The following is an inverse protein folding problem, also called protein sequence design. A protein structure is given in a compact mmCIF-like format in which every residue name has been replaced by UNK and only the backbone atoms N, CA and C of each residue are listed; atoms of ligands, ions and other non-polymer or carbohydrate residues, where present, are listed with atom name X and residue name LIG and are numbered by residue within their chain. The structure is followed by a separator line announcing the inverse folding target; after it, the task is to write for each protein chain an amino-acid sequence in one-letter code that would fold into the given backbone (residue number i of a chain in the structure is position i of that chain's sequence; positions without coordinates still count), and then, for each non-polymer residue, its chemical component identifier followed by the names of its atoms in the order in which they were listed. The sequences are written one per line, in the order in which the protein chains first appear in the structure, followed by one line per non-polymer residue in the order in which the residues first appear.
data_IF_310521528619
#
_entry.id   IF_310521528619
#
_cell.length_a   1.000
_cell.length_b   1.000
_cell.length_c   1.000
_cell.angle_alpha   90.00
_cell.angle_beta   90.00
_cell.angle_gamma   90.00
#
_symmetry.space_group_name_H-M   'P 1'
#
loop_
_entity.id
_entity.type
_entity.pdbx_description
1 polymer ?
#
# COMPACT_ATOMS: atom_id res chain seq x y z
N UNK A 1 21.12 -2.30 -10.61
CA UNK A 1 20.37 -1.81 -9.47
C UNK A 1 20.03 -0.44 -8.69
N UNK A 2 19.11 -0.15 -8.73
CA UNK A 2 19.22 1.01 -7.84
C UNK A 2 18.78 0.87 -6.54
N UNK A 3 19.90 1.31 -5.61
CA UNK A 3 19.69 1.43 -3.76
C UNK A 3 20.20 2.93 -3.21
N UNK A 4 19.77 3.04 -2.33
CA UNK A 4 18.84 2.58 -1.24
C UNK A 4 17.37 2.80 -2.38
N UNK A 5 15.93 2.48 -1.64
CA UNK A 5 15.13 2.11 -2.05
C UNK A 5 14.12 2.92 -0.83
N UNK A 6 13.08 3.78 -1.04
CA UNK A 6 12.26 4.10 0.30
C UNK A 6 11.15 3.11 -0.17
N UNK A 7 10.53 2.68 1.19
CA UNK A 7 9.52 1.72 1.17
C UNK A 7 8.48 2.25 1.11
N UNK A 8 7.48 1.80 0.65
CA UNK A 8 5.94 2.31 0.80
C UNK A 8 5.49 1.19 1.36
N UNK A 9 4.87 1.59 2.38
CA UNK A 9 3.64 0.30 3.41
C UNK A 9 2.27 0.72 2.99
N UNK A 10 2.03 0.09 1.89
CA UNK A 10 0.32 0.09 1.48
C UNK A 10 -0.71 -0.16 2.07
N UNK A 11 -1.63 0.13 2.71
CA UNK A 11 -2.78 -0.55 2.73
C UNK A 11 -3.90 0.10 2.07
N UNK A 12 -4.75 -0.78 1.66
CA UNK A 12 -5.72 -1.15 0.85
C UNK A 12 -7.12 -1.69 1.49
N UNK A 13 -7.97 -1.73 0.94
CA UNK A 13 -9.39 -2.29 1.49
C UNK A 13 -10.14 -2.89 -0.11
N UNK A 14 -10.92 -3.96 0.23
CA UNK A 14 -11.63 -4.21 -0.84
C UNK A 14 -13.12 -3.40 -0.57
N UNK A 15 -14.18 -3.76 -1.64
CA UNK A 15 -15.57 -3.04 -1.52
C UNK A 15 -16.38 -3.82 -0.19
N UNK A 16 -16.13 -4.72 0.66
CA UNK A 16 -16.29 -5.73 1.48
C UNK A 16 -15.83 -5.44 2.86
N UNK A 17 -14.82 -4.44 2.78
CA UNK A 17 -14.08 -4.31 3.86
C UNK A 17 -13.14 -5.12 4.46
N UNK A 18 -12.58 -6.12 3.81
CA UNK A 18 -11.21 -6.61 3.57
C UNK A 18 -10.35 -5.78 3.55
N UNK A 19 -9.42 -5.59 5.02
CA UNK A 19 -8.06 -4.84 4.78
C UNK A 19 -6.83 -6.06 4.71
N UNK A 20 -5.70 -5.27 3.51
CA UNK A 20 -4.80 -5.43 2.92
C UNK A 20 -3.50 -4.46 3.29
N UNK A 21 -2.37 -5.01 4.27
CA UNK A 21 -1.38 -4.38 4.11
C UNK A 21 0.53 -5.07 3.67
N UNK A 22 1.06 -4.47 2.69
CA UNK A 22 1.77 -4.90 1.94
C UNK A 22 2.89 -3.63 1.74
N UNK A 23 4.45 -4.02 2.16
CA UNK A 23 5.49 -3.11 1.80
C UNK A 23 6.30 -3.71 0.30
N UNK A 24 6.13 -2.34 -0.38
CA UNK A 24 6.73 -2.05 -1.60
C UNK A 24 7.95 -0.96 -1.89
N UNK A 25 9.06 -1.89 -2.00
CA UNK A 25 10.40 -1.01 -1.82
C UNK A 25 10.37 -0.57 -3.54
N UNK A 26 10.03 -0.31 -4.36
CA UNK A 26 9.76 0.27 -5.74
C UNK A 26 8.17 1.41 -5.33
N UNK A 27 9.03 2.18 -4.55
CA UNK A 27 8.05 3.66 -4.36
C UNK A 27 8.75 4.98 -4.12
N UNK A 28 7.96 6.03 -4.39
CA UNK A 28 8.75 7.27 -5.06
C UNK A 28 7.57 8.09 -4.90
N UNK A 29 7.85 9.76 -4.68
CA UNK A 29 6.92 10.81 -4.84
C UNK A 29 7.22 10.92 -6.36
N UNK A 30 6.50 11.54 -7.25
CA UNK A 30 6.92 11.72 -8.72
C UNK A 30 5.84 13.08 -9.11
N UNK A 31 5.56 14.41 -8.12
CA UNK A 31 5.19 15.15 -8.72
C UNK A 31 4.59 16.12 -7.08
N UNK A 32 4.99 17.67 -7.22
CA UNK A 32 4.21 18.36 -6.20
C UNK A 32 3.11 19.18 -6.58
N UNK A 33 2.41 19.14 -7.58
CA UNK A 33 1.25 20.20 -7.73
C UNK A 33 0.66 19.38 -8.63
N UNK A 34 -0.07 18.69 -8.63
CA UNK A 34 -0.90 17.77 -6.82
C UNK A 34 0.30 17.29 -6.76
N UNK A 35 0.43 16.57 -5.57
CA UNK A 35 0.92 15.86 -4.93
C UNK A 35 0.69 14.70 -5.29
N UNK A 36 1.86 13.74 -5.67
CA UNK A 36 1.60 12.30 -6.35
C UNK A 36 2.76 11.42 -5.92
N UNK A 37 2.73 10.02 -5.79
CA UNK A 37 2.97 9.33 -6.00
C UNK A 37 2.98 8.08 -6.33
N UNK A 38 3.77 7.36 -6.61
CA UNK A 38 3.43 5.99 -7.57
C UNK A 38 4.52 4.73 -6.54
N UNK A 39 4.09 3.37 -6.80
CA UNK A 39 4.66 2.04 -6.32
C UNK A 39 4.17 1.41 -7.50
N UNK A 40 5.30 0.05 -7.03
CA UNK A 40 5.05 -0.76 -8.12
C UNK A 40 4.80 -1.84 -7.62
N UNK A 41 3.95 -2.92 -8.04
CA UNK A 41 3.56 -4.27 -7.85
C UNK A 41 4.41 -5.28 -8.81
N UNK A 42 4.98 -6.22 -8.50
CA UNK A 42 5.50 -7.07 -9.25
C UNK A 42 5.38 -8.50 -9.18
N UNK A 43 4.89 -9.47 -9.77
CA UNK A 43 5.05 -11.00 -10.01
C UNK A 43 3.49 -11.23 -9.25
N UNK A 44 3.14 -12.51 -9.19
CA UNK A 44 1.99 -13.23 -9.13
C UNK A 44 1.56 -13.47 -7.80
N UNK A 45 1.08 -13.47 -7.23
CA UNK A 45 0.16 -13.90 -5.83
C UNK A 45 0.58 -15.31 -6.09
N UNK A 46 1.41 -16.42 -4.94
CA UNK A 46 1.14 -17.88 -5.13
C UNK A 46 0.10 -18.58 -4.97
N UNK A 47 -1.26 -18.32 -4.28
CA UNK A 47 -1.79 -18.82 -4.44
C UNK A 47 -3.33 -18.64 -5.22
N UNK A 48 -2.88 -17.83 -6.16
CA UNK A 48 -3.73 -17.11 -7.17
C UNK A 48 -3.03 -16.65 -8.64
N UNK A 49 -4.41 -16.95 -9.52
CA UNK A 49 -3.93 -16.07 -10.60
C UNK A 49 -4.21 -14.70 -10.83
N UNK A 50 -3.39 -13.96 -10.92
CA UNK A 50 -3.58 -12.32 -10.88
C UNK A 50 -2.70 -11.97 -10.10
N UNK A 51 -3.06 -10.36 -9.96
CA UNK A 51 -2.66 -9.73 -9.14
C UNK A 51 -2.46 -9.49 -7.58
N UNK A 52 -1.23 -8.79 -7.12
CA UNK A 52 -1.61 -9.00 -5.25
C UNK A 52 -2.73 -8.39 -5.12
N UNK A 53 -2.75 -8.34 -3.84
CA UNK A 53 -4.14 -8.21 -2.79
C UNK A 53 -4.54 -6.34 -3.14
N UNK A 54 -3.52 -5.73 -3.12
CA UNK A 54 -3.32 -4.30 -3.53
C UNK A 54 -3.60 -3.45 -4.29
N UNK A 55 -3.21 -4.41 -5.35
CA UNK A 55 -3.56 -3.62 -6.98
C UNK A 55 -5.11 -4.00 -7.24
N UNK A 56 -5.60 -5.49 -6.67
CA UNK A 56 -6.77 -5.82 -6.69
C UNK A 56 -7.84 -5.22 -6.05
N UNK A 57 -7.49 -4.49 -4.77
CA UNK A 57 -7.88 -3.45 -4.00
C UNK A 57 -8.39 -2.19 -4.81
N UNK A 58 -7.38 -1.37 -5.26
CA UNK A 58 -7.38 -0.32 -5.71
C UNK A 58 -7.99 -0.75 -7.02
N UNK A 59 -8.12 -1.13 -8.00
CA UNK A 59 -8.83 -1.43 -9.28
C UNK A 59 -10.19 -1.26 -8.66
N UNK A 60 -10.41 -2.00 -7.86
CA UNK A 60 -12.36 -1.88 -6.91
C UNK A 60 -13.01 -0.50 -6.76
N UNK A 61 -11.52 -0.14 -5.41
CA UNK A 61 -11.96 0.76 -4.67
C UNK A 61 -11.09 2.79 -5.30
N UNK A 62 -10.08 2.77 -6.31
CA UNK A 62 -9.32 3.60 -6.39
C UNK A 62 -8.92 4.15 -5.34
N UNK A 63 -8.76 3.53 -4.70
CA UNK A 63 -7.95 4.23 -3.01
C UNK A 63 -6.77 3.10 -2.61
N UNK A 64 -6.00 3.90 -1.76
CA UNK A 64 -4.80 3.35 -0.58
C UNK A 64 -4.27 4.53 -0.16
N UNK A 65 -3.66 3.83 0.83
CA UNK A 65 -2.47 4.43 1.71
C UNK A 65 -1.26 4.47 2.04
N UNK A 66 -0.27 5.12 2.16
CA UNK A 66 0.77 5.35 1.91
C UNK A 66 1.49 5.38 3.84
N UNK A 67 1.90 4.44 4.77
CA UNK A 67 2.20 4.63 5.52
C UNK A 67 3.92 4.52 5.77
N UNK A 68 4.34 5.24 6.28
CA UNK A 68 5.56 5.75 6.06
C UNK A 68 6.41 4.73 6.88
N UNK A 69 7.40 3.97 7.26
CA UNK A 69 7.82 2.97 7.95
C UNK A 69 9.32 3.65 8.90
N UNK A 70 8.99 3.68 10.08
CA UNK A 70 9.83 3.77 10.85
C UNK A 70 11.10 2.48 11.51
N UNK A 71 12.64 3.02 11.81
CA UNK A 71 13.05 1.17 12.46
C UNK A 71 12.43 0.42 13.51
N UNK A 72 11.61 0.80 14.14
CA UNK A 72 11.14 0.27 14.85
C UNK A 72 9.74 -0.26 14.50
N UNK A 73 9.65 -0.44 13.40
CA UNK A 73 8.35 -1.42 12.70
C UNK A 73 8.74 -2.51 11.60
N UNK A 74 10.27 -2.42 11.37
CA UNK A 74 11.00 -3.68 10.73
C UNK A 74 10.32 -4.89 10.92
N UNK A 75 10.18 -4.89 11.63
CA UNK A 75 9.82 -6.83 12.38
C UNK A 75 8.43 -6.70 12.02
N UNK A 76 7.45 -5.79 12.22
CA UNK A 76 5.78 -5.64 11.66
C UNK A 76 5.81 -5.79 9.98
N UNK A 77 6.51 -4.79 9.68
CA UNK A 77 6.51 -4.60 8.07
C UNK A 77 6.59 -5.76 7.69
N UNK A 78 7.74 -6.67 7.68
CA UNK A 78 8.43 -8.10 7.51
C UNK A 78 7.13 -8.85 7.40
N UNK A 79 6.73 -9.21 8.24
CA UNK A 79 5.59 -9.90 8.69
C UNK A 79 4.23 -9.57 7.49
N UNK A 80 3.88 -8.69 7.66
CA UNK A 80 3.03 -8.20 6.45
C UNK A 80 3.23 -8.55 5.06
N UNK A 81 4.70 -8.83 4.69
CA UNK A 81 5.55 -8.97 3.49
C UNK A 81 4.78 -10.54 3.11
N UNK A 82 3.94 -11.32 3.96
CA UNK A 82 3.86 -12.80 4.19
C UNK A 82 2.70 -12.67 2.29
N UNK A 83 3.20 -14.01 1.93
CA UNK A 83 2.37 -13.93 0.72
C UNK A 83 0.92 -14.74 1.69
N UNK A 84 -0.26 -14.24 1.67
CA UNK A 84 -1.33 -14.89 2.85
C UNK A 84 -2.78 -14.94 1.64
N UNK A 85 -3.57 -15.94 1.50
CA UNK A 85 -5.11 -15.64 0.75
C UNK A 85 -5.57 -14.57 1.52
N UNK A 86 -6.44 -13.61 0.29
CA UNK A 86 -6.84 -12.74 0.29
C UNK A 86 -8.13 -12.37 1.85
N UNK A 87 -8.62 -13.39 2.48
CA UNK A 87 -9.62 -13.38 3.40
C UNK A 87 -8.67 -13.07 4.74
N UNK A 88 -7.31 -12.81 5.05
CA UNK A 88 -6.46 -12.67 5.83
C UNK A 88 -5.97 -11.53 6.29
N UNK A 89 -6.11 -10.99 7.25
CA UNK A 89 -6.03 -9.45 7.45
C UNK A 89 -4.62 -9.23 7.77
N UNK A 90 -3.51 -8.63 7.03
CA UNK A 90 -1.98 -8.33 7.00
C UNK A 90 -1.99 -7.75 8.00
N UNK A 91 -2.66 -6.64 8.25
CA UNK A 91 -2.91 -5.78 10.10
C UNK A 91 -2.73 -7.09 11.47
N UNK A 92 -4.02 -7.87 11.36
CA UNK A 92 -4.21 -9.09 12.38
C UNK A 92 -2.92 -9.76 12.42
N UNK A 93 -2.76 -10.25 10.99
CA UNK A 93 -1.33 -11.27 10.97
C UNK A 93 -0.15 -10.39 11.80
N UNK A 94 0.26 -9.63 11.55
CA UNK A 94 1.72 -8.60 11.74
C UNK A 94 1.23 -7.85 13.56
N UNK A 95 0.17 -8.25 13.98
CA UNK A 95 0.11 -7.37 14.94
C UNK A 95 -0.16 -5.97 14.93
N UNK A 96 -0.67 -5.40 13.69
CA UNK A 96 -0.40 -4.23 13.87
C UNK A 96 -1.46 -3.46 14.04
N UNK A 97 -1.89 -2.10 14.78
CA UNK A 97 -2.58 -1.27 15.34
C UNK A 97 -3.34 -0.88 14.11
N UNK A 98 -4.36 -0.65 13.51
CA UNK A 98 -4.99 -0.18 12.33
C UNK A 98 -5.72 1.01 13.10
N UNK A 99 -5.97 2.27 12.38
CA UNK A 99 -7.39 3.20 12.35
C UNK A 99 -7.39 3.89 11.23
N UNK A 100 -9.04 4.50 11.31
CA UNK A 100 -9.36 4.67 9.95
C UNK A 100 -8.85 6.07 9.25
N UNK A 101 -8.94 5.72 8.10
CA UNK A 101 -8.42 7.24 7.49
C UNK A 101 -9.82 8.32 7.26
N UNK A 102 -9.24 9.45 6.94
CA UNK A 102 -9.99 9.98 7.41
C UNK A 102 -10.83 10.83 5.69
N UNK A 103 -9.92 10.87 4.69
CA UNK A 103 -10.73 11.00 3.38
C UNK A 103 -10.72 10.09 2.44
N UNK A 104 -10.72 8.54 2.87
CA UNK A 104 -10.52 7.80 1.81
C UNK A 104 -11.15 6.16 3.25
N UNK A 105 -11.35 5.11 2.59
CA UNK A 105 -11.90 4.66 3.24
C UNK A 105 -11.29 3.14 4.11
N UNK A 106 -10.19 3.78 3.57
CA UNK A 106 -8.93 2.48 4.23
C UNK A 106 -8.75 2.53 5.59
N UNK A 107 -7.90 1.72 5.96
CA UNK A 107 -7.45 1.92 7.45
C UNK A 107 -5.69 2.46 6.95
N UNK A 108 -5.26 3.02 8.23
CA UNK A 108 -3.74 3.26 7.85
C UNK A 108 -3.36 2.51 9.28
N UNK A 109 -2.15 2.90 9.41
CA UNK A 109 -1.39 1.79 10.09
C UNK A 109 -0.97 3.11 11.61
N UNK A 110 -1.81 2.85 12.99
CA UNK A 110 -1.93 3.52 13.66
C UNK A 110 -0.59 5.03 14.17
N UNK A 111 0.26 3.97 14.18
CA UNK A 111 1.87 4.32 14.65
C UNK A 111 2.76 5.04 13.86
N UNK A 112 2.44 4.84 12.67
CA UNK A 112 2.91 5.36 11.75
C UNK A 112 3.31 6.97 11.53
N UNK A 113 4.74 7.53 11.38
CA UNK A 113 5.40 8.52 11.54
C UNK A 113 4.93 9.52 10.39
N UNK A 114 4.30 9.12 9.54
CA UNK A 114 3.16 9.56 8.56
C UNK A 114 1.99 8.90 7.44
N UNK A 115 1.73 9.27 7.29
CA UNK A 115 0.34 8.84 6.58
C UNK A 115 -0.19 9.36 5.40
N UNK A 116 0.17 8.90 4.40
CA UNK A 116 -0.45 9.71 3.19
C UNK A 116 -1.67 8.80 2.30
N UNK A 117 -2.72 9.60 2.40
CA UNK A 117 -3.90 9.64 1.65
C UNK A 117 -4.47 9.22 0.83
N UNK A 118 -4.51 8.51 -0.55
CA UNK A 118 -4.33 8.69 -1.90
C UNK A 118 -5.66 8.43 -2.45
N UNK A 119 -5.87 8.71 -3.75
CA UNK A 119 -6.66 8.49 -4.53
C UNK A 119 -6.09 8.16 -5.82
N UNK A 120 -6.26 6.80 -6.31
CA UNK A 120 -5.85 5.96 -7.61
C UNK A 120 -6.36 6.83 -8.59
N UNK A 121 -5.04 7.33 -9.20
CA UNK A 121 -4.92 8.33 -10.79
C UNK A 121 -4.79 7.36 -11.75
N UNK A 122 -3.63 6.13 -11.71
CA UNK A 122 -3.49 5.35 -13.16
C UNK A 122 -3.21 4.72 -12.61
N UNK A 123 -3.21 3.00 -13.17
CA UNK A 123 -2.94 1.52 -13.05
C UNK A 123 -2.06 1.21 -14.38
N UNK A 124 -1.05 1.12 -14.66
CA UNK A 124 -0.35 1.08 -16.05
C UNK A 124 0.70 -0.02 -15.32
N UNK A 125 0.08 -0.83 -16.68
CA UNK A 125 0.61 -2.50 -16.53
C UNK A 125 2.22 -2.14 -17.42
N UNK A 126 3.12 -3.10 -17.02
CA UNK A 126 4.71 -3.04 -17.33
C UNK A 126 4.79 -3.79 -17.77
N UNK A 127 6.21 -3.81 -18.46
CA UNK A 127 6.38 -5.24 -19.34
C UNK A 127 6.52 -6.48 -18.16
N UNK A 128 6.38 -7.61 -19.10
CA UNK A 128 6.65 -8.53 -18.15
C UNK A 128 5.17 -8.89 -17.39
N UNK A 129 5.32 -10.86 -16.31
CA UNK A 129 4.20 -10.82 -16.38
C UNK A 129 3.26 -10.21 -14.57
N UNK A 130 2.24 -9.81 -14.51
CA UNK A 130 1.86 -8.79 -13.73
C UNK A 130 2.56 -8.29 -12.50
N UNK A 131 3.33 -7.21 -13.85
CA UNK A 131 3.70 -6.02 -12.77
C UNK A 131 2.85 -4.35 -13.39
N UNK A 132 2.93 -3.95 -12.63
CA UNK A 132 2.25 -2.63 -12.37
C UNK A 132 2.31 -1.74 -11.79
N UNK A 133 2.53 -0.47 -12.48
CA UNK A 133 3.11 0.81 -11.44
C UNK A 133 1.75 1.45 -11.27
N UNK A 134 1.84 1.99 -10.22
CA UNK A 134 -0.02 2.57 -9.31
C UNK A 134 0.64 4.05 -8.95
N UNK A 135 -0.77 5.09 -9.72
CA UNK A 135 -0.07 6.52 -9.35
C UNK A 135 -1.13 7.06 -8.41
N UNK A 136 -0.65 8.02 -7.57
CA UNK A 136 -2.21 8.27 -6.74
C UNK A 136 -1.73 9.95 -6.52
N UNK A 137 -2.75 10.23 -6.14
CA UNK A 137 -2.80 11.78 -5.57
C UNK A 137 -3.32 11.64 -4.28
N UNK A 138 -2.31 13.01 -3.85
CA UNK A 138 -2.12 12.76 -2.26
C UNK A 138 -3.35 13.94 -1.84
N UNK A 139 -4.53 13.29 -0.88
CA UNK A 139 -5.39 14.26 -0.57
C UNK A 139 -5.86 14.26 0.47
N UNK A 140 -4.45 13.43 1.59
CA UNK A 140 -4.62 13.83 2.71
C UNK A 140 -3.21 13.02 3.63
N UNK A 141 -2.82 13.92 4.48
CA UNK A 141 -1.59 13.79 5.26
C UNK A 141 -1.76 13.47 6.62
N UNK A 142 -1.56 12.62 7.44
CA UNK A 142 -1.35 12.14 8.84
C UNK A 142 0.25 12.44 9.53
N UNK A 143 -0.17 13.78 9.80
CA UNK A 143 1.53 13.46 10.32
C UNK A 143 1.72 12.78 12.11
N UNK A 144 3.05 12.52 12.38
CA UNK A 144 3.71 11.91 13.70
C UNK A 144 3.22 12.81 14.80
N UNK A 145 2.39 12.67 15.64
CA UNK A 145 2.59 13.32 16.72
C UNK A 145 2.93 12.67 17.97
#
# INVERSE_FOLDING_TARGET
IVTPRPIGWISSCDPNGHHNLAPYSFFNAVAYVPPQVMFASTGIKPDQTGTKDSVANIRKTGEFCVNIVEHAMIDAMNASSASLSNNIDEFSHAGIEAEKCKTINCHRVANAPAALECRATQIVPLEGEANFAVFGEVIGIHPFR
#
